data_IF_068463666520
#
_entry.id   IF_068463666520
#
_cell.length_a   1.000
_cell.length_b   1.000
_cell.length_c   1.000
_cell.angle_alpha   90.00
_cell.angle_beta   90.00
_cell.angle_gamma   90.00
#
_symmetry.space_group_name_H-M   'P 1'
#
loop_
_entity.id
_entity.type
_entity.pdbx_description
1 polymer ?
#
# COMPACT_ATOMS: atom_id res chain seq x y z
N UNK A 1 31.58 -50.97 -27.05
CA UNK A 1 31.94 -49.61 -26.52
C UNK A 1 31.59 -49.36 -25.27
N UNK A 2 32.11 -50.15 -24.19
CA UNK A 2 31.72 -49.82 -23.17
C UNK A 2 32.00 -48.20 -22.35
N UNK A 3 31.11 -47.77 -22.66
CA UNK A 3 31.31 -46.13 -21.96
C UNK A 3 31.39 -46.30 -20.25
N UNK A 4 32.79 -45.73 -20.31
CA UNK A 4 33.60 -46.54 -18.76
C UNK A 4 32.02 -46.00 -17.81
N UNK A 5 31.33 -46.22 -16.69
CA UNK A 5 30.63 -46.39 -16.33
C UNK A 5 30.66 -45.19 -14.95
N UNK A 6 32.00 -44.61 -14.62
CA UNK A 6 32.53 -43.65 -13.88
C UNK A 6 32.43 -42.29 -14.35
N UNK A 7 32.67 -42.64 -15.53
CA UNK A 7 32.96 -41.32 -16.65
C UNK A 7 31.51 -40.85 -16.73
N UNK A 8 30.27 -41.62 -17.24
CA UNK A 8 28.97 -41.04 -17.63
C UNK A 8 28.56 -40.73 -16.45
N UNK A 9 28.37 -41.64 -15.28
CA UNK A 9 27.86 -41.14 -13.48
C UNK A 9 28.44 -39.22 -13.24
N UNK A 10 29.97 -39.22 -13.34
CA UNK A 10 30.44 -38.34 -13.56
C UNK A 10 29.69 -36.82 -14.43
N UNK A 11 29.61 -37.29 -15.73
CA UNK A 11 28.50 -36.49 -16.20
C UNK A 11 27.46 -36.26 -16.56
N UNK A 12 26.52 -37.27 -16.08
CA UNK A 12 25.28 -37.14 -15.23
C UNK A 12 25.05 -36.23 -14.16
N UNK A 13 25.93 -36.28 -12.90
CA UNK A 13 25.73 -35.17 -12.27
C UNK A 13 26.55 -33.88 -12.27
N UNK A 14 27.22 -33.83 -12.83
CA UNK A 14 28.05 -32.41 -13.51
C UNK A 14 27.03 -31.71 -14.31
N UNK A 15 25.89 -32.00 -15.20
CA UNK A 15 25.43 -31.71 -15.92
C UNK A 15 23.69 -31.42 -15.10
N UNK A 16 23.67 -32.54 -14.29
CA UNK A 16 22.18 -32.40 -12.89
C UNK A 16 22.59 -30.71 -11.98
N UNK A 17 23.81 -30.99 -11.46
CA UNK A 17 24.33 -30.06 -10.74
C UNK A 17 24.00 -28.36 -11.61
N UNK A 18 24.37 -28.55 -12.76
CA UNK A 18 24.18 -27.45 -13.51
C UNK A 18 22.94 -26.75 -13.78
N UNK A 19 21.89 -27.48 -13.06
CA UNK A 19 20.45 -26.85 -13.44
C UNK A 19 20.12 -27.71 -14.24
N UNK A 20 20.45 -28.67 -15.57
CA UNK A 20 19.52 -29.65 -16.21
C UNK A 20 18.41 -30.29 -15.30
N UNK A 21 17.17 -30.11 -15.87
CA UNK A 21 16.17 -31.45 -15.47
C UNK A 21 16.58 -32.93 -15.76
N UNK A 22 16.32 -34.15 -14.83
CA UNK A 22 16.52 -35.73 -15.68
C UNK A 22 16.15 -36.30 -16.56
N UNK A 23 14.91 -35.43 -17.07
CA UNK A 23 14.51 -35.47 -18.73
C UNK A 23 15.43 -34.74 -19.22
N UNK A 24 16.16 -33.62 -19.42
CA UNK A 24 16.77 -32.91 -20.28
C UNK A 24 18.12 -33.81 -20.21
N UNK A 25 18.99 -34.41 -19.24
CA UNK A 25 20.48 -34.99 -18.73
C UNK A 25 19.89 -35.82 -19.48
N UNK A 26 18.66 -36.87 -19.51
CA UNK A 26 18.31 -38.49 -20.22
C UNK A 26 18.66 -38.04 -21.74
N UNK A 27 17.86 -36.84 -22.30
CA UNK A 27 17.60 -36.62 -23.48
C UNK A 27 19.05 -36.53 -24.10
N UNK A 28 20.25 -35.47 -23.45
CA UNK A 28 21.67 -35.33 -24.21
C UNK A 28 22.28 -36.17 -24.48
N UNK A 29 22.36 -37.45 -22.93
CA UNK A 29 23.26 -37.99 -23.40
C UNK A 29 22.95 -39.41 -23.56
N UNK A 30 21.49 -39.72 -23.92
CA UNK A 30 20.92 -40.97 -24.95
C UNK A 30 20.53 -42.18 -23.70
N UNK A 31 20.35 -41.55 -23.02
CA UNK A 31 20.22 -42.50 -21.80
C UNK A 31 18.89 -42.17 -21.27
N UNK A 32 18.16 -43.26 -20.26
CA UNK A 32 17.02 -43.41 -20.01
C UNK A 32 17.03 -42.80 -18.40
N UNK A 33 15.60 -42.23 -18.46
CA UNK A 33 16.16 -41.24 -16.95
C UNK A 33 15.74 -42.27 -15.86
N UNK A 34 15.17 -43.38 -15.78
CA UNK A 34 16.10 -44.23 -14.71
C UNK A 34 17.33 -44.21 -14.02
N UNK A 35 17.78 -44.57 -15.43
CA UNK A 35 19.86 -44.41 -15.58
C UNK A 35 19.61 -43.26 -15.20
N UNK A 36 18.93 -42.31 -15.10
CA UNK A 36 19.99 -40.64 -14.71
C UNK A 36 19.63 -40.60 -13.19
N UNK A 37 18.56 -41.18 -12.82
CA UNK A 37 18.13 -41.14 -11.21
C UNK A 37 18.77 -42.15 -10.57
N UNK A 38 19.03 -43.07 -11.03
CA UNK A 38 19.93 -44.23 -10.17
C UNK A 38 21.66 -43.35 -9.86
N UNK A 39 22.11 -42.61 -11.15
CA UNK A 39 23.50 -41.76 -10.45
C UNK A 39 23.62 -40.68 -9.92
N UNK A 40 21.93 -39.91 -9.77
CA UNK A 40 21.50 -38.97 -8.82
C UNK A 40 21.62 -39.29 -7.38
N UNK A 41 22.45 -39.24 -6.26
CA UNK A 41 22.42 -39.55 -5.08
C UNK A 41 21.08 -38.87 -4.63
N UNK A 42 20.11 -39.25 -3.82
CA UNK A 42 19.11 -39.32 -2.92
C UNK A 42 19.46 -37.43 -2.45
N UNK A 43 20.67 -37.30 -1.88
CA UNK A 43 20.51 -36.21 -1.02
C UNK A 43 20.91 -34.91 -2.07
N UNK A 44 21.44 -35.11 -3.41
CA UNK A 44 21.86 -34.06 -4.30
C UNK A 44 20.22 -33.84 -5.31
N UNK A 45 18.89 -34.02 -4.78
CA UNK A 45 17.70 -33.98 -5.82
C UNK A 45 17.18 -33.12 -4.97
N UNK A 46 16.85 -32.56 -6.01
CA UNK A 46 16.03 -31.12 -6.06
C UNK A 46 14.59 -31.84 -5.02
N UNK A 47 13.96 -30.82 -4.52
CA UNK A 47 13.04 -31.03 -4.01
C UNK A 47 11.76 -30.62 -4.84
N UNK A 48 10.25 -31.11 -4.38
CA UNK A 48 9.40 -30.62 -5.23
C UNK A 48 9.70 -29.16 -5.81
N UNK A 49 9.80 -28.30 -4.90
CA UNK A 49 9.79 -27.10 -5.16
C UNK A 49 11.31 -26.61 -6.51
N UNK A 50 12.23 -26.85 -6.05
CA UNK A 50 13.03 -26.29 -6.83
C UNK A 50 13.37 -26.78 -8.29
N UNK A 51 12.68 -28.34 -8.38
CA UNK A 51 11.78 -29.09 -9.59
C UNK A 51 11.09 -28.44 -10.45
N UNK A 52 10.06 -28.07 -9.73
CA UNK A 52 9.07 -26.58 -9.94
C UNK A 52 9.42 -25.58 -10.71
N UNK A 53 10.29 -24.97 -10.23
CA UNK A 53 10.87 -23.78 -10.27
C UNK A 53 11.66 -23.82 -11.46
N UNK A 54 12.74 -25.32 -11.75
CA UNK A 54 13.76 -25.39 -12.99
C UNK A 54 12.98 -25.75 -14.12
N UNK A 55 11.75 -26.64 -14.15
CA UNK A 55 11.64 -26.79 -14.92
C UNK A 55 10.22 -25.67 -15.17
N UNK A 56 9.80 -24.61 -14.82
CA UNK A 56 8.92 -23.24 -15.18
C UNK A 56 10.46 -22.46 -16.30
N UNK A 57 11.41 -22.37 -15.40
CA UNK A 57 12.71 -21.89 -16.49
C UNK A 57 13.62 -22.90 -17.65
N UNK A 58 13.11 -23.71 -17.46
CA UNK A 58 13.33 -24.79 -18.82
C UNK A 58 12.49 -25.06 -19.75
N UNK A 59 11.24 -24.26 -19.34
CA UNK A 59 10.15 -24.50 -20.26
C UNK A 59 10.47 -23.08 -21.78
N UNK A 60 10.47 -24.33 -22.54
CA UNK A 60 10.37 -23.47 -24.00
C UNK A 60 9.97 -22.66 -24.38
N UNK A 61 10.09 -21.34 -24.58
CA UNK A 61 9.54 -19.92 -25.06
C UNK A 61 8.56 -20.69 -26.27
N UNK A 62 7.53 -20.74 -26.09
CA UNK A 62 6.52 -20.90 -27.80
C UNK A 62 6.94 -20.05 -28.57
N UNK A 63 6.47 -20.09 -29.90
CA UNK A 63 7.01 -19.23 -30.86
C UNK A 63 6.47 -17.68 -30.50
N UNK A 64 5.01 -17.68 -29.80
CA UNK A 64 4.80 -16.58 -29.72
C UNK A 64 5.16 -15.68 -28.54
N UNK A 65 5.30 -16.66 -27.45
CA UNK A 65 6.38 -15.71 -26.39
C UNK A 65 7.60 -14.82 -27.20
N UNK A 66 8.30 -15.61 -27.97
CA UNK A 66 9.77 -15.12 -28.79
C UNK A 66 9.34 -14.13 -29.42
N UNK A 67 7.93 -14.02 -30.10
CA UNK A 67 7.96 -12.75 -30.72
C UNK A 67 7.16 -11.75 -29.82
N UNK A 68 6.68 -12.06 -28.99
CA UNK A 68 6.25 -10.81 -27.83
C UNK A 68 7.09 -10.51 -27.34
N UNK A 69 8.17 -10.95 -26.67
CA UNK A 69 9.36 -10.83 -26.38
C UNK A 69 10.22 -9.63 -27.34
N UNK A 70 9.98 -9.81 -28.37
CA UNK A 70 10.59 -8.88 -29.65
C UNK A 70 10.22 -7.88 -29.78
N UNK A 71 8.50 -7.93 -29.73
CA UNK A 71 7.87 -6.86 -29.25
C UNK A 71 8.10 -5.47 -28.23
N UNK A 72 8.63 -6.75 -27.47
CA UNK A 72 8.40 -5.91 -25.90
C UNK A 72 10.02 -5.11 -26.23
N UNK A 73 10.73 -5.63 -26.52
CA UNK A 73 12.65 -5.08 -26.67
C UNK A 73 12.34 -3.90 -28.08
N UNK A 74 11.95 -4.29 -28.75
CA UNK A 74 11.69 -2.81 -29.45
C UNK A 74 11.02 -1.70 -29.64
N UNK A 75 9.61 -2.08 -28.79
CA UNK A 75 8.98 -1.04 -27.91
C UNK A 75 9.99 -0.15 -27.11
N UNK A 76 10.10 -1.23 -26.05
CA UNK A 76 11.11 -0.50 -25.12
C UNK A 76 12.22 0.59 -25.20
N UNK A 77 12.79 -0.30 -26.52
CA UNK A 77 14.54 0.05 -26.85
C UNK A 77 14.30 1.57 -27.46
N UNK A 78 12.65 1.74 -28.17
CA UNK A 78 12.40 3.20 -28.68
C UNK A 78 12.53 4.06 -28.28
N UNK A 79 12.69 4.19 -26.56
CA UNK A 79 12.23 5.32 -25.76
C UNK A 79 11.22 5.55 -25.01
N UNK A 80 9.91 4.38 -25.13
CA UNK A 80 8.94 3.91 -24.66
C UNK A 80 9.05 3.74 -23.02
N UNK A 81 8.18 4.33 -22.12
CA UNK A 81 8.12 3.55 -20.54
C UNK A 81 7.53 2.20 -20.80
N UNK A 82 7.92 1.49 -19.47
CA UNK A 82 7.40 0.03 -19.48
C UNK A 82 5.97 0.07 -19.48
N UNK A 83 5.42 1.36 -18.79
CA UNK A 83 3.83 1.06 -18.46
C UNK A 83 3.02 1.40 -19.76
N UNK A 84 3.40 2.16 -20.51
CA UNK A 84 3.15 2.74 -22.19
C UNK A 84 3.53 1.27 -23.05
N UNK A 85 4.56 0.93 -23.08
CA UNK A 85 4.49 -0.74 -23.83
C UNK A 85 3.78 -2.06 -23.14
N UNK A 86 3.63 -1.66 -21.72
CA UNK A 86 2.86 -2.61 -21.05
C UNK A 86 1.08 -2.45 -21.67
N UNK A 87 0.91 -1.33 -21.85
CA UNK A 87 -0.45 -0.84 -22.36
C UNK A 87 -0.95 -1.00 -23.41
N UNK A 88 0.30 -0.71 -24.36
CA UNK A 88 0.51 -1.13 -25.95
C UNK A 88 0.00 -2.48 -26.28
N UNK A 89 0.63 -3.32 -25.22
CA UNK A 89 0.81 -5.02 -25.75
C UNK A 89 -0.23 -5.51 -24.99
N UNK A 90 -1.39 -4.65 -23.93
CA UNK A 90 -2.10 -5.54 -23.59
C UNK A 90 -1.28 -6.60 -22.31
N UNK A 91 -0.33 -6.05 -21.57
CA UNK A 91 0.33 -6.94 -20.49
C UNK A 91 0.68 -6.37 -19.48
N UNK A 92 1.05 -7.15 -18.22
CA UNK A 92 1.51 -6.34 -17.30
C UNK A 92 2.89 -6.07 -17.24
N UNK A 93 3.50 -4.45 -16.11
CA UNK A 93 4.23 -4.07 -16.60
C UNK A 93 4.95 -5.18 -15.95
N UNK A 94 5.22 -5.79 -14.55
CA UNK A 94 6.13 -7.15 -14.72
C UNK A 94 5.98 -7.80 -15.64
N UNK A 95 5.46 -8.38 -16.25
CA UNK A 95 5.87 -9.16 -17.61
C UNK A 95 6.32 -8.61 -18.76
N UNK A 96 6.83 -6.88 -18.54
CA UNK A 96 7.86 -6.41 -19.50
C UNK A 96 8.79 -6.68 -18.68
N UNK A 97 9.09 -6.32 -17.52
CA UNK A 97 10.27 -5.75 -16.88
C UNK A 97 11.11 -7.74 -16.62
N UNK A 98 10.16 -8.96 -16.78
CA UNK A 98 10.17 -10.12 -16.73
C UNK A 98 11.16 -10.68 -18.14
N UNK A 99 10.66 -9.70 -19.27
CA UNK A 99 11.04 -10.19 -20.45
C UNK A 99 12.39 -9.51 -21.24
N UNK A 100 12.29 -8.10 -20.37
CA UNK A 100 13.90 -7.56 -20.47
C UNK A 100 15.12 -8.56 -19.99
N UNK A 101 16.07 -8.44 -20.73
CA UNK A 101 17.65 -8.50 -19.98
C UNK A 101 17.79 -7.94 -18.70
N UNK A 102 18.66 -7.97 -18.00
CA UNK A 102 19.07 -6.88 -16.80
C UNK A 102 19.88 -6.04 -18.05
N UNK A 103 20.84 -6.28 -18.76
CA UNK A 103 21.37 -5.27 -19.66
C UNK A 103 20.54 -4.52 -20.62
N UNK A 104 19.33 -4.61 -20.81
CA UNK A 104 18.16 -4.20 -21.51
C UNK A 104 17.15 -3.18 -20.50
N UNK A 105 17.59 -3.11 -19.34
CA UNK A 105 16.61 -2.59 -18.56
C UNK A 105 17.60 -0.52 -18.06
N UNK A 106 16.95 0.35 -18.51
CA UNK A 106 17.87 1.39 -18.19
C UNK A 106 17.72 1.96 -16.61
N UNK A 107 18.90 2.68 -16.74
CA UNK A 107 18.86 3.61 -15.48
C UNK A 107 17.57 4.01 -14.73
N UNK A 108 17.31 4.58 -13.47
CA UNK A 108 16.38 5.03 -13.11
C UNK A 108 16.70 6.34 -13.67
N UNK A 109 17.58 7.09 -13.73
CA UNK A 109 17.81 8.39 -13.99
C UNK A 109 17.62 8.31 -16.13
N UNK A 110 17.52 7.52 -16.65
CA UNK A 110 17.88 7.93 -17.94
C UNK A 110 16.05 7.33 -18.18
N UNK A 111 15.24 7.08 -17.02
CA UNK A 111 14.27 6.30 -17.68
C UNK A 111 13.37 7.73 -16.96
N UNK A 112 14.14 8.31 -15.56
CA UNK A 112 13.37 9.37 -15.62
C UNK A 112 13.64 10.56 -16.13
N UNK A 113 14.55 10.82 -16.79
CA UNK A 113 14.73 12.05 -18.30
C UNK A 113 13.64 11.74 -19.31
N UNK A 114 13.40 10.57 -20.37
CA UNK A 114 12.24 10.08 -21.12
C UNK A 114 11.19 10.02 -20.73
N UNK A 115 11.21 10.38 -19.71
CA UNK A 115 9.40 10.26 -19.26
C UNK A 115 9.45 11.97 -19.09
N UNK A 116 10.56 12.37 -18.66
CA UNK A 116 10.16 14.25 -18.59
C UNK A 116 9.61 14.23 -19.95
N UNK A 117 10.80 14.16 -20.64
CA UNK A 117 10.36 14.52 -22.23
C UNK A 117 9.25 14.56 -22.75
N UNK A 118 8.74 12.97 -22.41
CA UNK A 118 7.31 12.87 -23.19
C UNK A 118 6.13 13.36 -22.72
N UNK A 119 6.09 13.76 -21.00
CA UNK A 119 5.64 14.73 -20.34
C UNK A 119 5.38 16.11 -20.69
N UNK A 120 6.83 16.75 -21.43
CA UNK A 120 7.14 18.19 -22.18
C UNK A 120 6.11 17.85 -23.41
N UNK A 121 6.32 16.76 -23.94
CA UNK A 121 5.44 17.15 -25.28
C UNK A 121 3.88 16.84 -25.05
N UNK A 122 3.50 16.48 -24.36
CA UNK A 122 1.85 16.08 -24.11
C UNK A 122 1.51 17.62 -23.07
N UNK A 123 2.44 18.64 -22.64
CA UNK A 123 1.67 20.03 -21.82
C UNK A 123 2.64 21.00 -22.47
N UNK A 124 1.91 21.51 -23.80
CA UNK A 124 2.33 22.66 -24.37
C UNK A 124 3.08 23.71 -23.19
N UNK A 125 4.59 23.84 -23.26
CA UNK A 125 4.86 24.80 -22.28
C UNK A 125 4.52 26.21 -22.53
N UNK A 126 4.78 26.42 -23.94
CA UNK A 126 4.70 27.89 -23.89
C UNK A 126 3.06 28.48 -24.13
N UNK A 127 2.49 27.38 -24.56
CA UNK A 127 1.03 27.69 -24.19
C UNK A 127 0.52 27.91 -23.01
N UNK A 128 1.09 26.84 -21.89
CA UNK A 128 1.04 27.16 -20.29
C UNK A 128 1.16 28.46 -20.05
N UNK A 129 2.40 29.03 -20.61
CA UNK A 129 2.61 29.94 -19.99
C UNK A 129 1.70 31.26 -20.86
N UNK A 130 1.75 31.43 -21.70
CA UNK A 130 0.74 32.06 -22.78
C UNK A 130 -0.48 32.29 -21.67
N UNK A 131 -1.30 31.40 -21.76
CA UNK A 131 -2.51 31.42 -20.91
C UNK A 131 -2.40 31.66 -19.72
N UNK A 132 -1.77 31.74 -19.27
CA UNK A 132 -1.33 32.27 -17.51
C UNK A 132 -1.11 33.84 -17.73
N UNK A 133 -0.07 34.36 -18.75
CA UNK A 133 0.14 35.76 -18.66
C UNK A 133 -1.33 36.28 -19.10
N UNK A 134 -2.15 35.89 -19.81
CA UNK A 134 -3.23 36.46 -20.39
C UNK A 134 -4.53 36.18 -19.26
N UNK A 135 -3.60 35.98 -17.72
CA UNK A 135 -4.68 35.75 -16.99
C UNK A 135 -5.17 34.31 -16.24
N UNK A 136 -5.21 33.67 -17.11
CA UNK A 136 -5.39 32.04 -16.32
C UNK A 136 -4.87 31.39 -15.31
N UNK A 137 -6.09 30.87 -14.25
CA UNK A 137 -5.71 31.13 -12.95
C UNK A 137 -4.78 29.20 -13.25
N UNK A 138 -3.38 28.62 -12.07
CA UNK A 138 -3.24 27.48 -12.59
C UNK A 138 -4.25 26.32 -12.36
N UNK A 139 -5.33 26.94 -11.36
CA UNK A 139 -6.56 25.95 -11.23
C UNK A 139 -7.26 25.17 -12.65
N UNK A 140 -7.43 26.52 -13.31
CA UNK A 140 -8.04 26.57 -14.58
C UNK A 140 -7.47 25.85 -15.77
N UNK A 141 -6.02 26.17 -15.53
CA UNK A 141 -4.95 25.46 -16.56
C UNK A 141 -4.92 23.81 -16.11
N UNK A 142 -4.44 23.44 -14.54
CA UNK A 142 -4.76 22.39 -14.17
C UNK A 142 -6.20 21.32 -14.87
N UNK A 143 -7.26 21.71 -14.73
CA UNK A 143 -8.67 21.47 -15.42
C UNK A 143 -8.62 21.58 -17.25
N UNK A 144 -8.15 22.15 -17.73
CA UNK A 144 -8.12 22.07 -18.87
C UNK A 144 -7.01 20.90 -19.56
N UNK A 145 -6.16 20.82 -18.76
CA UNK A 145 -5.05 19.72 -19.26
C UNK A 145 -5.06 18.46 -18.40
N UNK A 146 -5.97 18.48 -17.85
CA UNK A 146 -6.17 17.00 -16.59
C UNK A 146 -5.06 16.67 -15.80
N UNK A 147 -4.54 18.15 -15.11
CA UNK A 147 -3.36 18.02 -14.66
C UNK A 147 -3.53 18.52 -13.32
N UNK A 148 -2.78 17.93 -12.40
CA UNK A 148 -2.50 19.00 -10.87
C UNK A 148 -2.23 20.20 -10.72
N UNK A 149 -2.63 21.56 -10.37
CA UNK A 149 -2.41 22.61 -9.99
C UNK A 149 -0.98 23.30 -9.98
N UNK A 150 -0.34 21.70 -9.19
CA UNK A 150 1.33 21.56 -8.87
C UNK A 150 2.12 21.42 -10.17
N UNK A 151 1.20 20.51 -10.81
CA UNK A 151 2.26 19.95 -12.08
C UNK A 151 2.29 21.37 -13.37
N UNK A 152 1.00 22.25 -13.48
CA UNK A 152 1.42 23.66 -13.85
C UNK A 152 2.00 24.56 -13.91
N UNK A 153 1.72 24.93 -12.23
CA UNK A 153 3.25 25.75 -11.19
C UNK A 153 4.67 25.28 -12.30
N UNK A 154 4.75 24.47 -12.01
CA UNK A 154 6.23 23.47 -12.16
C UNK A 154 6.63 24.08 -13.84
N UNK A 155 5.75 23.99 -14.95
CA UNK A 155 5.33 24.58 -16.03
C UNK A 155 5.78 25.95 -16.22
N UNK A 156 5.52 27.10 -15.09
CA UNK A 156 5.42 28.45 -15.12
C UNK A 156 6.94 28.96 -14.64
N UNK A 157 7.89 29.67 -15.65
CA UNK A 157 9.18 30.21 -14.89
C UNK A 157 8.86 30.84 -13.33
N UNK A 158 9.65 31.14 -12.03
CA UNK A 158 9.50 31.63 -11.67
C UNK A 158 9.62 33.04 -11.24
N UNK A 159 10.23 33.49 -12.42
CA UNK A 159 10.65 35.03 -12.91
C UNK A 159 8.40 35.60 -13.10
N UNK A 160 7.71 34.93 -13.65
CA UNK A 160 6.38 35.38 -13.92
C UNK A 160 5.68 34.80 -13.06
N UNK A 161 5.59 34.07 -11.96
CA UNK A 161 4.84 33.87 -10.94
C UNK A 161 5.38 34.84 -9.80
N UNK A 162 4.07 35.96 -9.91
CA UNK A 162 4.19 37.38 -8.85
C UNK A 162 4.47 36.15 -7.57
N UNK A 163 5.30 36.58 -6.66
CA UNK A 163 5.98 36.34 -5.27
C UNK A 163 4.83 36.59 -4.67
N UNK A 164 4.54 35.56 -4.01
CA UNK A 164 3.48 35.30 -2.73
C UNK A 164 3.45 36.46 -1.85
N UNK A 165 3.37 37.38 -2.03
CA UNK A 165 3.37 38.80 -1.28
C UNK A 165 2.78 38.21 0.26
N UNK A 166 3.89 38.09 1.26
CA UNK A 166 2.96 37.72 2.85
C UNK A 166 2.33 39.19 3.13
N UNK A 167 1.52 39.64 2.53
CA UNK A 167 0.53 40.55 2.72
C UNK A 167 -0.42 40.31 3.78
N UNK A 168 -0.45 40.31 4.71
CA UNK A 168 -1.93 40.22 5.49
C UNK A 168 -2.74 41.02 4.59
N UNK A 169 -3.66 40.54 4.27
CA UNK A 169 -5.29 41.37 3.98
C UNK A 169 -5.43 41.53 5.80
N UNK A 170 -5.62 43.35 5.68
CA UNK A 170 -6.50 43.75 6.61
C UNK A 170 -7.72 43.02 6.56
N UNK A 171 -7.81 41.78 7.19
CA UNK A 171 -9.46 41.74 7.65
C UNK A 171 -9.92 43.08 8.56
N UNK A 172 -11.32 43.20 8.45
CA UNK A 172 -11.94 44.14 9.59
C UNK A 172 -11.73 43.99 10.59
N UNK A 173 -10.89 44.82 11.30
CA UNK A 173 -10.38 44.56 12.71
C UNK A 173 -10.99 45.14 13.44
N UNK A 174 -11.99 45.95 13.38
CA UNK A 174 -12.97 46.69 14.06
C UNK A 174 -14.05 45.99 14.97
N UNK A 175 -14.50 45.09 14.08
CA UNK A 175 -15.64 43.97 14.78
C UNK A 175 -14.83 43.34 16.14
N UNK A 176 -13.48 42.56 15.73
CA UNK A 176 -13.22 41.94 16.39
C UNK A 176 -12.23 42.27 17.77
N UNK A 177 -12.13 43.29 17.85
CA UNK A 177 -11.10 44.36 18.95
C UNK A 177 -12.22 44.41 19.96
N UNK A 178 -13.79 44.55 19.73
CA UNK A 178 -14.82 45.13 20.81
C UNK A 178 -15.05 43.57 21.28
N UNK A 179 -15.03 42.66 20.73
CA UNK A 179 -15.09 40.94 21.07
C UNK A 179 -14.37 40.80 22.21
N UNK A 180 -12.76 41.48 21.80
CA UNK A 180 -12.06 40.79 22.54
C UNK A 180 -11.73 41.48 24.06
N UNK A 181 -11.75 42.52 23.93
CA UNK A 181 -12.37 43.73 24.98
C UNK A 181 -13.49 43.33 26.39
N UNK A 182 -14.26 42.62 25.88
CA UNK A 182 -15.78 42.23 26.04
C UNK A 182 -15.18 40.93 26.82
N UNK A 183 -14.51 39.65 26.44
CA UNK A 183 -14.52 38.48 26.93
C UNK A 183 -12.92 38.75 27.56
N UNK A 184 -12.34 39.51 27.34
CA UNK A 184 -11.22 40.04 28.67
C UNK A 184 -11.87 40.31 29.99
N UNK A 185 -12.80 41.62 29.70
CA UNK A 185 -13.65 42.01 30.99
C UNK A 185 -14.52 40.83 31.74
N UNK A 186 -15.14 40.51 31.29
CA UNK A 186 -16.01 39.09 32.14
C UNK A 186 -14.98 38.10 32.58
N UNK A 187 -13.75 38.04 31.95
CA UNK A 187 -13.33 37.24 32.45
C UNK A 187 -12.06 37.11 33.97
N UNK A 188 -12.02 38.73 33.66
CA UNK A 188 -11.49 39.55 34.74
C UNK A 188 -12.36 39.72 35.71
N UNK A 189 -14.32 39.63 35.48
CA UNK A 189 -14.90 39.77 36.42
C UNK A 189 -15.52 38.14 37.01
N UNK A 190 -14.30 36.81 36.53
CA UNK A 190 -14.66 35.92 37.11
C UNK A 190 -15.51 34.78 36.02
N UNK A 191 -15.67 34.73 34.91
CA UNK A 191 -16.87 34.48 34.17
C UNK A 191 -15.42 33.06 33.54
N UNK A 192 -16.17 32.14 33.37
CA UNK A 192 -15.21 30.71 33.24
C UNK A 192 -14.62 30.66 31.84
N UNK A 193 -13.70 30.39 30.91
CA UNK A 193 -13.65 30.60 29.41
C UNK A 193 -14.34 29.48 28.87
N UNK A 194 -15.21 28.39 29.86
CA UNK A 194 -16.31 27.57 28.92
C UNK A 194 -17.62 28.37 28.75
N UNK A 195 -18.00 29.04 29.72
CA UNK A 195 -18.66 29.91 29.66
C UNK A 195 -18.76 31.15 28.27
N UNK A 196 -17.30 31.58 28.22
CA UNK A 196 -17.24 32.65 27.32
C UNK A 196 -17.28 32.36 25.64
N UNK A 197 -16.56 31.23 26.00
CA UNK A 197 -16.78 30.06 24.53
C UNK A 197 -18.01 29.51 23.76
N UNK A 198 -18.99 29.20 25.04
CA UNK A 198 -20.49 28.76 24.58
C UNK A 198 -21.29 30.35 24.16
N UNK A 199 -21.34 31.41 24.90
CA UNK A 199 -22.02 32.49 24.59
C UNK A 199 -21.69 33.40 23.26
N UNK A 200 -20.09 33.48 22.80
CA UNK A 200 -19.55 33.66 21.74
C UNK A 200 -19.62 32.81 20.68
N UNK A 201 -19.92 31.59 20.68
CA UNK A 201 -19.93 30.64 19.71
C UNK A 201 -18.58 30.40 19.42
N UNK A 202 -17.77 30.30 19.97
CA UNK A 202 -16.03 30.23 20.04
C UNK A 202 -15.70 29.34 20.26
N UNK A 203 -14.60 28.47 20.40
CA UNK A 203 -13.81 27.49 21.19
C UNK A 203 -13.05 28.19 21.96
N UNK A 204 -12.82 27.17 23.38
CA UNK A 204 -12.33 27.55 24.29
C UNK A 204 -10.72 27.90 24.08
N UNK A 205 -10.07 27.87 23.21
CA UNK A 205 -9.12 27.80 22.40
C UNK A 205 -8.83 28.82 22.07
N UNK A 206 -9.88 29.41 21.28
CA UNK A 206 -9.82 31.10 20.70
C UNK A 206 -10.12 31.88 21.89
N UNK A 207 -11.35 32.01 22.83
CA UNK A 207 -11.08 32.24 24.27
C UNK A 207 -9.26 32.51 24.67
N UNK A 208 -8.77 31.90 24.98
CA UNK A 208 -7.38 31.55 25.72
C UNK A 208 -6.54 32.52 24.90
N UNK A 209 -6.79 32.57 23.38
CA UNK A 209 -5.68 33.26 22.45
C UNK A 209 -6.22 34.64 22.54
N UNK A 210 -7.50 35.18 23.39
CA UNK A 210 -7.27 36.54 23.37
C UNK A 210 -7.29 37.25 24.65
N UNK A 211 -7.46 36.27 25.58
CA UNK A 211 -6.52 36.92 27.22
C UNK A 211 -5.27 36.54 27.17
N UNK A 212 -4.29 37.88 27.50
CA UNK A 212 -2.86 37.96 27.23
C UNK A 212 -2.58 36.47 28.47
N UNK A 213 -1.13 35.79 28.59
CA UNK A 213 -0.76 35.22 29.66
C UNK A 213 -0.56 35.60 29.98
N UNK A 214 -0.54 36.98 30.99
CA UNK A 214 -0.54 37.54 32.49
C UNK A 214 -2.13 37.38 33.00
N UNK A 215 -3.27 37.67 32.67
CA UNK A 215 -4.17 37.59 32.84
C UNK A 215 -4.97 36.25 33.12
N UNK A 216 -4.04 35.27 32.63
CA UNK A 216 -4.93 33.69 32.63
C UNK A 216 -4.68 32.99 34.00
N UNK A 217 -5.81 32.70 34.96
CA UNK A 217 -5.91 32.28 36.14
C UNK A 217 -5.25 30.78 35.98
N UNK A 218 -4.81 30.17 35.56
CA UNK A 218 -4.20 29.03 35.14
C UNK A 218 -2.76 28.34 35.57
N UNK A 219 -2.14 29.60 35.56
CA UNK A 219 -0.37 29.39 36.02
C UNK A 219 -0.44 29.81 37.51
N UNK A 220 0.48 29.19 38.35
CA UNK A 220 0.68 29.53 39.51
C UNK A 220 2.18 29.39 38.96
N UNK A 221 2.86 30.83 38.94
CA UNK A 221 4.17 31.27 38.62
C UNK A 221 5.52 30.49 39.64
N UNK A 222 6.52 29.51 39.02
CA UNK A 222 7.28 29.20 39.57
C UNK A 222 7.85 28.46 38.12
N UNK A 223 9.36 28.67 37.75
CA UNK A 223 10.63 28.08 37.33
C UNK A 223 10.48 28.50 35.75
N UNK A 224 11.09 29.39 35.41
CA UNK A 224 12.25 29.28 34.14
C UNK A 224 13.26 28.96 34.84
N UNK A 225 13.72 27.83 34.87
CA UNK A 225 14.98 27.06 34.74
C UNK A 225 15.16 25.45 34.22
N UNK A 226 15.72 25.24 33.74
CA UNK A 226 16.13 24.09 33.23
C UNK A 226 15.28 23.53 32.36
N UNK A 227 15.83 23.08 31.05
CA UNK A 227 15.18 22.68 30.01
C UNK A 227 15.45 21.14 30.48
N UNK A 228 14.62 19.86 30.91
CA UNK A 228 15.15 18.17 30.81
C UNK A 228 15.11 18.04 29.06
N UNK A 229 16.33 17.27 29.20
CA UNK A 229 16.12 16.52 28.14
C UNK A 229 15.04 15.99 27.09
N UNK A 230 14.97 15.89 26.28
CA UNK A 230 14.28 15.34 25.30
C UNK A 230 14.05 13.75 25.90
N UNK A 231 13.32 13.05 26.74
CA UNK A 231 12.86 11.37 26.97
C UNK A 231 12.01 11.31 25.81
N UNK A 232 12.15 10.37 25.32
CA UNK A 232 11.27 9.78 23.97
C UNK A 232 9.78 9.72 24.55
N UNK A 233 8.72 10.63 23.70
CA UNK A 233 7.79 10.03 24.45
C UNK A 233 6.92 9.18 23.58
N UNK A 234 6.15 7.93 24.45
CA UNK A 234 5.53 6.95 23.05
C UNK A 234 4.23 8.25 23.02
N UNK A 235 3.77 7.87 21.53
CA UNK A 235 3.06 8.67 21.23
C UNK A 235 2.03 8.77 21.69
N UNK A 236 0.72 9.70 21.47
CA UNK A 236 -0.18 10.32 21.41
C UNK A 236 -1.49 9.28 21.70
N UNK A 237 -1.76 9.74 22.80
CA UNK A 237 -2.90 8.61 23.03
C UNK A 237 -4.33 9.11 22.34
N UNK A 238 -4.53 9.00 21.47
CA UNK A 238 -5.86 9.15 21.06
C UNK A 238 -7.17 8.92 22.03
N UNK A 239 -8.09 10.04 22.13
CA UNK A 239 -8.79 9.52 22.83
C UNK A 239 -9.71 8.63 23.14
N UNK A 240 -9.50 7.70 23.84
CA UNK A 240 -10.01 6.21 24.44
C UNK A 240 -11.87 7.03 24.16
N UNK A 241 -12.31 5.74 22.88
CA UNK A 241 -13.76 5.40 22.85
C UNK A 241 -14.26 4.62 23.85
N UNK A 242 -14.70 4.83 24.84
CA UNK A 242 -15.63 4.38 26.04
C UNK A 242 -16.31 3.35 25.17
N UNK A 243 -15.80 1.86 25.14
CA UNK A 243 -16.14 0.79 24.50
C UNK A 243 -17.39 0.00 25.44
N UNK A 244 -18.39 -0.33 25.08
CA UNK A 244 -19.66 -0.69 25.70
C UNK A 244 -18.62 -2.26 26.56
N UNK A 245 -18.10 -3.10 25.73
CA UNK A 245 -17.04 -4.12 27.07
C UNK A 245 -16.06 -3.16 27.83
N UNK A 246 -15.54 -4.05 28.87
CA UNK A 246 -14.36 -3.71 29.75
C UNK A 246 -13.19 -4.15 28.84
N UNK A 247 -12.26 -4.18 29.28
CA UNK A 247 -11.00 -4.44 29.03
C UNK A 247 -11.12 -5.94 29.67
N UNK A 248 -11.46 -6.51 30.84
CA UNK A 248 -11.63 -7.55 31.53
C UNK A 248 -12.77 -8.35 30.41
N UNK A 249 -13.76 -7.97 30.42
CA UNK A 249 -14.76 -8.48 29.52
C UNK A 249 -14.09 -8.95 27.98
N UNK A 250 -13.57 -8.05 26.99
CA UNK A 250 -12.47 -8.44 26.29
C UNK A 250 -11.80 -9.42 26.03
N UNK A 251 -11.07 -9.30 27.18
CA UNK A 251 -10.30 -10.64 27.75
C UNK A 251 -10.50 -12.01 27.55
N UNK A 252 -11.38 -12.08 28.63
CA UNK A 252 -12.35 -13.32 28.88
C UNK A 252 -13.31 -13.93 27.85
N UNK A 253 -13.86 -13.07 27.20
CA UNK A 253 -14.14 -13.27 25.96
C UNK A 253 -13.00 -14.23 24.50
N UNK A 254 -11.93 -13.27 24.49
CA UNK A 254 -10.87 -13.62 23.56
C UNK A 254 -10.28 -15.41 24.44
N UNK A 255 -10.39 -15.04 25.38
CA UNK A 255 -9.72 -16.43 26.27
C UNK A 255 -10.33 -17.87 25.87
N UNK A 256 -11.50 -17.27 25.58
CA UNK A 256 -12.87 -18.26 25.53
C UNK A 256 -12.70 -18.97 24.55
N UNK A 257 -12.20 -18.06 23.33
CA UNK A 257 -12.14 -18.92 21.98
C UNK A 257 -12.43 -17.88 21.53
N UNK A 258 -12.82 -16.95 21.39
CA UNK A 258 -13.50 -15.81 20.37
C UNK A 258 -12.41 -14.99 19.37
N UNK A 259 -13.10 -14.91 18.07
CA UNK A 259 -11.40 -14.38 17.75
C UNK A 259 -12.19 -12.62 17.80
N UNK A 260 -11.06 -12.15 17.93
CA UNK A 260 -10.69 -10.40 18.22
C UNK A 260 -11.87 -9.89 16.83
N UNK A 261 -12.28 -10.48 15.67
CA UNK A 261 -12.91 -10.09 14.94
C UNK A 261 -14.64 -10.27 15.01
N UNK A 262 -14.90 -11.39 15.71
CA UNK A 262 -16.30 -11.55 16.48
C UNK A 262 -16.15 -10.91 17.61
N UNK A 263 -15.48 -10.27 18.60
CA UNK A 263 -15.88 -9.53 19.72
C UNK A 263 -16.03 -8.01 19.09
N UNK A 264 -15.33 -7.54 18.26
CA UNK A 264 -15.40 -6.45 17.59
C UNK A 264 -17.06 -6.17 16.88
N UNK A 265 -17.29 -7.11 16.30
CA UNK A 265 -18.82 -7.36 15.60
C UNK A 265 -19.52 -7.21 16.96
N UNK A 266 -19.88 -7.58 18.05
CA UNK A 266 -20.45 -7.63 19.07
C UNK A 266 -20.76 -6.62 19.96
N UNK A 267 -19.42 -5.67 19.63
CA UNK A 267 -19.22 -4.45 20.44
C UNK A 267 -19.38 -3.11 19.49
N UNK A 268 -19.44 -3.64 18.10
CA UNK A 268 -19.56 -2.45 16.97
C UNK A 268 -18.48 -1.90 16.62
N UNK A 269 -17.32 -2.53 16.99
CA UNK A 269 -16.13 -1.87 16.93
C UNK A 269 -15.23 -2.48 16.09
N UNK A 270 -14.44 -1.75 15.16
CA UNK A 270 -12.53 -2.70 14.49
C UNK A 270 -12.19 -3.84 15.28
N UNK A 271 -11.71 -4.79 14.74
CA UNK A 271 -11.00 -5.59 15.02
C UNK A 271 -9.25 -5.27 15.71
N UNK A 272 -9.06 -4.38 14.80
CA UNK A 272 -7.38 -3.70 15.93
C UNK A 272 -7.73 -2.71 16.78
N UNK A 273 -8.92 -2.61 17.22
CA UNK A 273 -9.73 -2.04 18.60
C UNK A 273 -9.53 -2.80 19.68
N UNK A 274 -10.10 -4.00 19.56
CA UNK A 274 -9.97 -5.28 20.23
C UNK A 274 -8.84 -5.91 20.86
N UNK A 275 -7.88 -5.66 19.18
CA UNK A 275 -6.33 -6.28 19.46
C UNK A 275 -5.51 -5.16 20.39
N UNK A 276 -5.88 -4.20 20.33
CA UNK A 276 -4.86 -3.07 21.54
C UNK A 276 -5.44 -3.34 22.81
N UNK A 277 -6.37 -3.53 22.88
CA UNK A 277 -7.03 -4.16 24.30
C UNK A 277 -6.44 -5.12 25.35
N UNK A 278 -6.23 -5.55 24.61
CA UNK A 278 -5.29 -7.20 24.90
C UNK A 278 -4.13 -6.95 24.98
N UNK A 279 -3.38 -7.28 26.10
CA UNK A 279 -1.96 -7.59 26.23
C UNK A 279 -1.04 -8.35 25.08
N UNK A 280 0.30 -7.76 24.74
CA UNK A 280 0.54 -8.60 23.82
C UNK A 280 1.19 -9.83 24.11
N UNK A 281 1.21 -10.34 25.44
CA UNK A 281 1.82 -11.78 25.84
C UNK A 281 0.31 -12.69 25.96
N UNK A 282 -0.70 -11.56 25.48
CA UNK A 282 -1.84 -12.66 25.24
C UNK A 282 -2.71 -12.76 23.49
N UNK A 283 -1.49 -12.42 22.95
CA UNK A 283 -2.11 -12.31 22.07
C UNK A 283 -2.07 -13.41 21.08
N UNK A 284 -2.79 -14.67 20.78
CA UNK A 284 -3.04 -15.69 19.54
C UNK A 284 -1.55 -15.17 18.47
N UNK A 285 -0.55 -16.51 18.74
CA UNK A 285 -0.20 -16.10 17.42
C UNK A 285 -0.93 -16.37 15.80
N UNK A 286 -0.40 -16.17 14.67
CA UNK A 286 -0.72 -16.74 13.82
C UNK A 286 -1.30 -17.73 13.54
N UNK A 287 -0.31 -18.69 13.61
CA UNK A 287 -0.71 -20.37 13.74
C UNK A 287 -2.00 -20.39 14.66
N UNK A 288 -2.09 -19.92 15.76
CA UNK A 288 -3.17 -20.41 16.87
C UNK A 288 -4.35 -19.55 16.21
N UNK A 289 -4.28 -18.72 15.59
CA UNK A 289 -5.39 -18.15 14.98
C UNK A 289 -6.30 -18.44 14.33
N UNK A 290 -5.05 -19.00 12.81
CA UNK A 290 -5.57 -19.68 11.81
C UNK A 290 -6.57 -21.51 12.15
N UNK A 291 -5.86 -21.56 13.34
CA UNK A 291 -6.39 -22.99 14.14
C UNK A 291 -7.61 -22.72 14.53
N UNK A 292 -8.07 -21.70 15.14
CA UNK A 292 -9.74 -21.36 16.06
C UNK A 292 -10.22 -20.46 14.60
N UNK A 293 -10.04 -19.62 13.61
CA UNK A 293 -10.52 -19.58 12.74
C UNK A 293 -11.14 -20.87 11.81
N UNK A 294 -12.00 -21.51 11.89
CA UNK A 294 -12.42 -22.56 11.55
C UNK A 294 -12.06 -22.52 10.12
N UNK A 295 -11.62 -23.64 9.40
CA UNK A 295 -11.03 -23.76 8.05
C UNK A 295 -12.62 -23.50 7.73
N UNK A 296 -12.74 -22.64 6.45
CA UNK A 296 -13.73 -22.44 5.76
C UNK A 296 -14.10 -23.65 5.14
N UNK A 297 -16.10 -23.50 5.55
CA UNK A 297 -16.40 -24.49 5.16
C UNK A 297 -15.86 -25.48 3.47
N UNK A 298 -15.18 -26.81 3.57
CA UNK A 298 -15.49 -27.19 2.07
C UNK A 298 -16.27 -27.53 1.30
N UNK A 299 -16.08 -26.20 0.76
CA UNK A 299 -17.57 -26.05 -0.47
C UNK A 299 -16.97 -26.29 -1.89
N UNK A 300 -17.03 -27.96 -2.58
CA UNK A 300 -16.84 -28.28 -3.49
C UNK A 300 -17.05 -26.87 -4.89
N UNK A 301 -16.45 -26.68 -5.99
CA UNK A 301 -16.84 -25.98 -6.46
C UNK A 301 -18.29 -26.18 -7.40
N UNK A 302 -18.41 -27.69 -7.53
CA UNK A 302 -19.69 -28.20 -8.02
C UNK A 302 -20.83 -28.07 -6.87
N UNK A 303 -20.65 -27.60 -5.79
CA UNK A 303 -22.05 -27.12 -4.92
C UNK A 303 -22.19 -25.83 -5.51
N UNK A 304 -20.93 -25.16 -5.60
CA UNK A 304 -21.18 -23.60 -5.73
C UNK A 304 -22.18 -23.36 -7.26
N UNK A 305 -21.75 -23.82 -8.23
CA UNK A 305 -22.16 -23.80 -9.52
C UNK A 305 -23.78 -24.47 -9.79
N UNK A 306 -24.27 -25.55 -8.78
CA UNK A 306 -25.70 -25.98 -8.74
C UNK A 306 -26.27 -24.92 -8.04
N UNK A 307 -25.70 -23.98 -7.11
CA UNK A 307 -26.67 -22.87 -6.24
C UNK A 307 -26.72 -22.25 -7.39
N UNK A 308 -25.72 -21.58 -7.93
CA UNK A 308 -25.54 -20.75 -8.92
C UNK A 308 -26.71 -21.15 -10.55
N UNK A 309 -26.89 -22.13 -10.75
CA UNK A 309 -27.59 -22.67 -11.75
C UNK A 309 -29.25 -22.62 -10.67
N UNK A 310 -29.54 -22.51 -9.99
CA UNK A 310 -30.60 -22.38 -8.82
C UNK A 310 -31.30 -20.99 -9.42
N UNK A 311 -30.41 -20.06 -9.70
CA UNK A 311 -30.10 -18.69 -9.70
C UNK A 311 -30.12 -18.03 -8.31
N UNK A 312 -29.17 -18.26 -7.10
CA UNK A 312 -28.68 -17.40 -6.35
C UNK A 312 -27.78 -16.38 -7.07
N UNK A 313 -27.67 -15.43 -5.74
CA UNK A 313 -26.48 -14.57 -6.00
C UNK A 313 -25.52 -15.52 -4.77
N UNK A 314 -24.12 -14.39 -5.51
CA UNK A 314 -23.24 -14.57 -4.99
C UNK A 314 -23.23 -14.59 -3.40
N UNK A 315 -23.87 -13.30 -2.99
CA UNK A 315 -24.10 -13.17 -1.35
C UNK A 315 -24.90 -14.11 -0.82
N UNK A 316 -26.12 -14.42 -1.52
CA UNK A 316 -27.14 -15.84 -0.70
C UNK A 316 -25.95 -17.07 -1.11
N UNK A 317 -25.53 -17.18 -1.87
CA UNK A 317 -24.65 -18.27 -1.89
C UNK A 317 -24.04 -18.30 -0.51
N UNK A 318 -23.24 -17.23 -0.41
CA UNK A 318 -21.86 -16.79 0.59
C UNK A 318 -22.68 -17.22 1.80
N UNK A 319 -24.04 -17.00 2.13
CA UNK A 319 -24.88 -17.06 3.38
C UNK A 319 -24.82 -18.16 3.71
N UNK A 320 -25.90 -18.82 3.02
CA UNK A 320 -26.12 -20.32 2.28
C UNK A 320 -24.77 -21.40 3.06
N UNK A 321 -23.46 -20.97 2.11
CA UNK A 321 -22.22 -21.53 2.92
C UNK A 321 -21.68 -21.68 3.48
N UNK A 322 -22.23 -20.43 4.59
CA UNK A 322 -20.97 -19.76 5.54
C UNK A 322 -19.51 -19.14 4.91
N UNK A 323 -19.46 -18.76 3.59
CA UNK A 323 -18.31 -18.42 2.95
C UNK A 323 -18.49 -16.68 2.62
N UNK A 324 -17.51 -15.98 2.66
CA UNK A 324 -17.85 -14.22 1.32
C UNK A 324 -17.68 -14.37 0.07
N UNK A 325 -18.82 -13.74 -0.41
CA UNK A 325 -19.15 -13.65 -1.55
C UNK A 325 -17.96 -13.52 -2.77
N UNK A 326 -16.50 -13.01 -2.04
CA UNK A 326 -15.63 -12.86 -2.65
C UNK A 326 -15.16 -14.56 -2.71
N UNK A 327 -15.06 -15.01 -1.29
CA UNK A 327 -14.23 -16.36 -0.93
C UNK A 327 -14.92 -17.14 -2.57
N UNK A 328 -16.65 -17.35 -2.70
CA UNK A 328 -17.58 -18.29 -3.07
C UNK A 328 -17.46 -17.64 -5.19
N UNK A 329 -16.67 -16.71 -5.14
CA UNK A 329 -16.40 -16.35 -6.37
C UNK A 329 -15.10 -16.64 -6.95
N UNK A 330 -13.92 -16.98 -6.03
CA UNK A 330 -12.80 -17.23 -6.24
C UNK A 330 -12.63 -18.80 -6.07
N UNK A 331 -14.11 -19.90 -5.45
CA UNK A 331 -13.77 -21.21 -5.78
C UNK A 331 -15.34 -21.70 -6.35
N UNK A 332 -15.90 -21.14 -7.10
CA UNK A 332 -16.57 -20.99 -8.43
C UNK A 332 -15.92 -21.28 -9.65
#
# INVERSE_FOLDING_TARGET
MVRDVKVLSALIRRRYREGASIAVVARELGVSKSTVQRHVPVQERRDAAAAARQRHRNRAQTPYEQALRAQVVRLYGSGMPQQRVAATLGISVEAVVVRLEPSQLRSRQEAARLSVEQQSDLLPQEEIVARYVQGATMTELGKLYGVHPTTIRRRIPDDLIRPRSRTPQPRPQSRRVLVDEEIRRRYAAGESAYTLAREFGVSVHTVRARIPDAEWRGRPAEEASASPSRSAQPGSGGVRMVLALSDEEILDRYRAGQSATAIGRAAGVDCRTILRRIPESERRTHLQAQQLNRPAPDVDADTIRALRARGLSWEAIGAEVGLSAKTVRARA
#
